data_IF_492874529972
#
_entry.id   IF_492874529972
#
_cell.length_a   1.000
_cell.length_b   1.000
_cell.length_c   1.000
_cell.angle_alpha   90.00
_cell.angle_beta   90.00
_cell.angle_gamma   90.00
#
_symmetry.space_group_name_H-M   'P 1'
#
loop_
_entity.id
_entity.type
_entity.pdbx_description
1 polymer ?
#
# COMPACT_ATOMS: atom_id res chain seq x y z
N UNK A 1 9.61 9.54 12.98
CA UNK A 1 9.62 8.86 11.30
C UNK A 1 8.24 8.46 11.57
N UNK A 2 7.84 9.32 10.08
CA UNK A 2 6.65 9.52 9.67
C UNK A 2 6.11 8.57 8.44
N UNK A 3 5.30 7.90 8.63
CA UNK A 3 4.48 7.19 7.50
C UNK A 3 3.60 8.05 6.32
N UNK A 4 4.73 7.99 5.36
CA UNK A 4 3.92 8.62 3.98
C UNK A 4 3.20 7.80 3.35
N UNK A 5 3.40 7.01 2.86
CA UNK A 5 2.59 5.47 2.01
C UNK A 5 2.04 4.27 2.55
N UNK A 6 1.34 3.81 2.28
CA UNK A 6 1.39 2.28 2.44
C UNK A 6 0.61 1.72 1.37
N UNK A 7 1.21 0.96 0.49
CA UNK A 7 0.19 -0.36 -0.27
C UNK A 7 0.30 -1.50 -0.26
N UNK A 8 -0.78 -1.98 -0.08
CA UNK A 8 -1.20 -3.40 0.41
C UNK A 8 -2.11 -3.87 -1.13
N UNK A 9 -1.28 -5.12 -2.27
CA UNK A 9 -2.39 -5.55 -2.83
C UNK A 9 -2.41 -7.29 -2.51
N UNK A 10 -3.67 -7.39 -2.91
CA UNK A 10 -3.98 -8.67 -2.46
C UNK A 10 -4.64 -9.20 -3.65
N UNK A 11 -4.22 -10.63 -3.71
CA UNK A 11 -4.63 -11.30 -4.64
C UNK A 11 -5.54 -12.50 -4.56
N UNK A 12 -6.89 -12.77 -5.00
CA UNK A 12 -7.74 -13.82 -5.50
C UNK A 12 -8.26 -14.43 -6.44
N UNK A 13 -8.99 -15.54 -6.57
CA UNK A 13 -9.41 -16.47 -7.61
C UNK A 13 -11.08 -16.71 -7.16
N UNK A 14 -11.80 -16.40 -7.83
CA UNK A 14 -13.35 -16.31 -7.73
C UNK A 14 -13.87 -16.31 -8.98
N UNK A 15 -15.32 -17.13 -8.98
CA UNK A 15 -16.24 -16.14 -10.10
C UNK A 15 -16.33 -15.30 -10.12
N UNK A 16 -16.55 -14.44 -11.65
CA UNK A 16 -17.85 -13.47 -11.66
C UNK A 16 -18.79 -12.87 -11.13
N UNK A 17 -19.17 -14.07 -10.37
CA UNK A 17 -20.60 -13.93 -9.64
C UNK A 17 -20.25 -13.50 -8.18
N UNK A 18 -18.94 -13.70 -7.56
CA UNK A 18 -18.92 -13.27 -6.23
C UNK A 18 -18.33 -12.24 -6.30
N UNK A 19 -16.80 -11.74 -7.37
CA UNK A 19 -16.70 -10.51 -7.58
C UNK A 19 -17.55 -9.11 -7.45
N UNK A 20 -18.84 -10.03 -8.34
CA UNK A 20 -19.20 -8.59 -8.32
C UNK A 20 -20.30 -8.10 -6.91
N UNK A 21 -20.62 -9.63 -6.18
CA UNK A 21 -21.47 -9.18 -5.85
C UNK A 21 -20.72 -8.56 -3.97
N UNK A 22 -18.55 -9.02 -4.44
CA UNK A 22 -18.15 -7.83 -3.15
C UNK A 22 -18.36 -6.41 -3.52
N UNK A 23 -18.46 -6.38 -4.72
CA UNK A 23 -18.21 -4.81 -5.33
C UNK A 23 -19.89 -4.34 -4.43
N UNK A 24 -20.55 -5.26 -5.20
CA UNK A 24 -21.91 -4.01 -4.28
C UNK A 24 -22.14 -4.05 -2.76
N UNK A 25 -21.50 -5.15 -2.31
CA UNK A 25 -21.76 -5.44 -0.72
C UNK A 25 -20.70 -4.21 -0.36
N UNK A 26 -19.93 -4.13 -0.68
CA UNK A 26 -18.84 -2.75 -0.31
C UNK A 26 -18.70 -1.42 -0.85
N UNK A 27 -19.96 -1.14 -2.02
CA UNK A 27 -20.28 0.06 -2.12
C UNK A 27 -19.50 0.93 -3.17
N UNK A 28 -18.43 0.42 -3.59
CA UNK A 28 -17.31 -0.19 -4.62
C UNK A 28 -18.03 0.97 -6.06
N UNK A 29 -17.37 2.15 -6.34
CA UNK A 29 -18.28 2.51 -7.52
C UNK A 29 -17.73 1.55 -9.24
N UNK A 30 -18.37 1.40 -10.03
CA UNK A 30 -17.72 0.74 -11.03
C UNK A 30 -16.57 1.82 -11.79
N UNK A 31 -15.68 1.21 -12.22
CA UNK A 31 -14.83 2.05 -13.35
C UNK A 31 -15.65 2.12 -14.38
N UNK A 32 -15.28 3.51 -15.00
CA UNK A 32 -15.56 3.93 -16.79
C UNK A 32 -15.46 2.94 -17.83
N UNK A 33 -16.02 2.28 -18.52
CA UNK A 33 -16.15 1.71 -19.34
C UNK A 33 -16.44 -0.10 -18.80
N UNK A 34 -16.46 -0.15 -17.45
CA UNK A 34 -16.78 -1.52 -16.86
C UNK A 34 -18.45 -1.35 -17.17
N UNK A 35 -18.70 -2.69 -17.91
CA UNK A 35 -19.78 -3.02 -18.12
C UNK A 35 -20.44 -3.13 -19.29
N UNK A 36 -19.74 -2.57 -20.25
CA UNK A 36 -20.28 -2.56 -21.77
C UNK A 36 -20.47 -3.72 -22.99
N UNK A 37 -19.72 -5.19 -22.34
CA UNK A 37 -19.97 -6.02 -23.25
C UNK A 37 -20.11 -6.99 -22.30
N UNK A 38 -21.57 -8.07 -23.03
CA UNK A 38 -22.10 -9.26 -21.92
C UNK A 38 -21.42 -10.09 -22.48
N UNK A 39 -19.84 -10.24 -22.53
CA UNK A 39 -18.75 -11.46 -22.59
C UNK A 39 -17.85 -11.44 -21.65
N UNK A 40 -17.61 -10.25 -21.00
CA UNK A 40 -16.90 -9.89 -19.93
C UNK A 40 -17.67 -9.49 -18.68
N UNK A 41 -16.95 -10.53 -17.50
CA UNK A 41 -16.95 -9.99 -16.14
C UNK A 41 -16.30 -8.69 -15.54
N UNK A 42 -16.65 -7.85 -15.97
CA UNK A 42 -16.15 -6.37 -16.15
C UNK A 42 -16.57 -6.05 -14.40
N UNK A 43 -15.92 -6.76 -13.17
CA UNK A 43 -16.34 -5.98 -12.02
C UNK A 43 -15.01 -5.41 -11.49
N UNK A 44 -14.55 -4.75 -12.45
CA UNK A 44 -13.78 -3.34 -12.19
C UNK A 44 -14.13 -2.51 -11.31
N UNK A 45 -13.84 -2.16 -9.98
CA UNK A 45 -14.53 -0.93 -9.26
C UNK A 45 -13.06 -0.65 -8.32
N UNK A 46 -13.69 1.06 -7.90
CA UNK A 46 -12.95 1.50 -6.90
C UNK A 46 -13.50 2.33 -5.92
N UNK A 47 -13.17 2.83 -5.02
CA UNK A 47 -13.26 3.62 -3.87
C UNK A 47 -12.46 4.80 -3.11
N UNK A 48 -13.17 5.70 -2.85
CA UNK A 48 -12.22 6.22 -1.84
C UNK A 48 -12.79 6.63 -0.69
N UNK A 49 -11.97 6.25 0.28
CA UNK A 49 -12.57 6.15 2.41
C UNK A 49 -12.00 6.79 2.63
N UNK A 50 -12.86 8.15 3.09
CA UNK A 50 -11.94 8.89 4.78
C UNK A 50 -11.29 8.25 5.98
N UNK A 51 -10.51 8.53 6.62
CA UNK A 51 -10.90 8.10 8.06
C UNK A 51 -11.70 8.25 9.06
N UNK A 52 -12.06 7.35 9.77
CA UNK A 52 -12.89 8.11 10.59
C UNK A 52 -12.62 7.61 11.93
N UNK A 53 -12.72 8.88 13.13
CA UNK A 53 -12.33 9.34 13.98
C UNK A 53 -11.00 9.74 14.25
N UNK A 54 -10.11 9.03 15.08
CA UNK A 54 -8.41 9.39 15.48
C UNK A 54 -7.67 8.69 14.27
N UNK A 55 -8.30 8.04 13.18
CA UNK A 55 -7.12 7.68 12.44
C UNK A 55 -6.43 8.89 11.59
N UNK A 56 -5.59 8.85 11.74
CA UNK A 56 -4.71 9.79 11.08
C UNK A 56 -4.96 10.62 9.99
N UNK A 57 -4.07 11.13 8.93
CA UNK A 57 -4.51 12.03 7.82
C UNK A 57 -4.86 11.49 6.65
N UNK A 58 -4.29 9.91 6.95
CA UNK A 58 -4.50 9.23 5.35
C UNK A 58 -5.71 9.20 5.16
N UNK A 59 -5.84 8.87 3.65
CA UNK A 59 -7.30 8.35 3.05
C UNK A 59 -6.98 7.27 2.11
N UNK A 60 -7.82 6.35 2.37
CA UNK A 60 -7.66 5.04 1.64
C UNK A 60 -8.35 4.85 0.23
N UNK A 61 -7.59 4.61 -0.83
CA UNK A 61 -8.11 4.41 -1.90
C UNK A 61 -7.76 2.76 -2.17
N UNK A 62 -9.24 2.44 -3.23
CA UNK A 62 -9.30 1.06 -3.34
C UNK A 62 -9.31 0.72 -4.44
N UNK A 63 -8.67 0.04 -5.38
CA UNK A 63 -8.72 -0.31 -6.69
C UNK A 63 -8.93 -1.68 -6.96
N UNK A 64 -10.14 -2.38 -7.12
CA UNK A 64 -10.06 -3.73 -7.86
C UNK A 64 -10.11 -4.18 -9.18
N UNK A 65 -9.32 -4.93 -9.93
CA UNK A 65 -9.09 -4.57 -11.42
C UNK A 65 -9.17 -6.47 -11.12
N UNK A 66 -9.58 -7.21 -12.61
CA UNK A 66 -9.17 -8.47 -13.16
C UNK A 66 -7.80 -8.97 -13.55
N UNK A 67 -7.16 -9.65 -13.56
CA UNK A 67 -5.56 -9.81 -14.13
C UNK A 67 -6.05 -9.79 -15.48
N UNK A 68 -5.20 -9.17 -15.89
CA UNK A 68 -5.39 -9.52 -17.81
C UNK A 68 -5.16 -11.20 -18.34
N UNK A 69 -6.22 -11.72 -19.31
CA UNK A 69 -6.05 -13.12 -19.87
C UNK A 69 -6.49 -14.10 -18.25
N UNK A 70 -6.82 -13.28 -17.04
CA UNK A 70 -7.44 -14.23 -16.29
C UNK A 70 -8.45 -13.81 -15.25
N UNK A 71 -10.05 -13.74 -16.16
CA UNK A 71 -10.93 -13.07 -15.27
C UNK A 71 -11.63 -13.95 -14.04
N UNK A 72 -11.43 -14.71 -13.95
CA UNK A 72 -11.34 -15.62 -12.43
C UNK A 72 -10.87 -14.64 -11.35
N UNK A 73 -8.82 -14.14 -11.29
CA UNK A 73 -8.29 -13.81 -10.56
C UNK A 73 -8.33 -12.24 -10.74
N UNK A 74 -8.26 -11.75 -9.45
CA UNK A 74 -8.54 -10.19 -9.50
C UNK A 74 -7.03 -10.19 -8.37
N UNK A 75 -6.74 -8.65 -8.51
CA UNK A 75 -6.44 -7.90 -7.25
C UNK A 75 -7.06 -6.49 -6.78
N UNK A 76 -6.92 -6.60 -5.23
CA UNK A 76 -7.27 -5.60 -5.18
C UNK A 76 -6.29 -4.99 -4.65
N UNK A 77 -5.60 -3.51 -4.94
CA UNK A 77 -4.82 -2.40 -4.30
C UNK A 77 -5.15 -1.84 -3.49
N UNK A 78 -5.12 -1.48 -1.71
CA UNK A 78 -5.31 -0.77 -1.65
C UNK A 78 -4.39 0.03 -0.83
N UNK A 79 -4.60 1.52 -1.21
CA UNK A 79 -3.48 2.18 -0.72
C UNK A 79 -3.72 3.62 0.35
N UNK A 80 -3.28 3.84 1.25
CA UNK A 80 -2.97 4.69 2.18
C UNK A 80 -1.88 6.08 1.83
N UNK A 81 -2.91 7.25 1.81
CA UNK A 81 -2.07 8.31 1.33
C UNK A 81 -2.56 9.51 1.71
N UNK A 82 -1.47 10.21 1.81
CA UNK A 82 -1.66 11.85 2.86
C UNK A 82 -2.66 12.64 1.71
N UNK A 83 -4.02 12.69 2.08
CA UNK A 83 -4.90 13.94 1.82
C UNK A 83 -4.12 15.34 1.53
N UNK A 84 -4.10 15.87 -0.44
CA UNK A 84 -3.65 16.87 -0.69
C UNK A 84 -4.02 17.76 0.17
N UNK A 85 -3.49 19.26 0.78
CA UNK A 85 -3.64 19.92 1.27
C UNK A 85 -4.86 21.29 0.56
N UNK A 86 -5.64 21.56 1.03
CA UNK A 86 -7.06 22.04 0.85
C UNK A 86 -8.28 21.24 0.83
N UNK A 87 -9.35 22.11 0.11
CA UNK A 87 -10.93 21.16 0.32
C UNK A 87 -11.16 19.83 -0.13
N UNK A 88 -11.22 18.43 0.60
CA UNK A 88 -11.06 17.39 0.07
C UNK A 88 -12.63 17.64 -1.02
N UNK A 89 -12.04 17.02 -2.18
CA UNK A 89 -12.69 16.71 -3.63
C UNK A 89 -14.07 16.33 -3.36
N UNK A 90 -15.59 16.53 -4.12
CA UNK A 90 -16.61 16.35 -3.79
C UNK A 90 -17.16 14.76 -4.09
N UNK A 91 -15.83 14.56 -5.24
CA UNK A 91 -15.89 12.71 -5.40
C UNK A 91 -15.54 12.06 -4.44
N UNK A 92 -14.76 12.86 -3.81
CA UNK A 92 -13.97 11.56 -2.07
C UNK A 92 -14.82 11.62 -1.01
N UNK A 93 -15.73 12.50 -1.10
CA UNK A 93 -16.33 12.54 -0.28
C UNK A 93 -17.52 11.80 -0.54
N UNK A 94 -18.28 12.01 -1.38
CA UNK A 94 -19.67 10.97 -1.95
C UNK A 94 -18.79 9.63 -1.91
N UNK A 95 -17.82 9.02 -2.47
CA UNK A 95 -16.98 7.41 -2.31
C UNK A 95 -16.96 7.55 -0.79
N UNK A 96 -16.74 8.30 -0.10
CA UNK A 96 -16.62 8.15 1.22
C UNK A 96 -17.87 7.49 2.27
N UNK A 97 -18.68 8.44 1.71
CA UNK A 97 -20.16 7.90 2.19
C UNK A 97 -21.04 7.26 1.63
N UNK A 98 -20.62 6.35 0.69
CA UNK A 98 -21.25 5.08 -0.04
C UNK A 98 -20.39 3.89 0.64
N UNK A 99 -19.08 3.91 0.68
CA UNK A 99 -18.66 3.10 1.76
C UNK A 99 -18.33 2.96 3.30
N UNK A 100 -18.92 3.91 3.90
CA UNK A 100 -18.96 4.18 5.26
C UNK A 100 -17.39 4.55 5.69
N UNK A 101 -16.79 5.10 5.30
CA UNK A 101 -15.47 5.40 5.12
C UNK A 101 -14.53 4.00 5.29
N UNK A 102 -13.12 4.18 5.95
CA UNK A 102 -12.14 3.34 6.00
C UNK A 102 -12.35 1.96 6.76
N UNK A 103 -12.54 2.15 8.02
CA UNK A 103 -13.19 0.40 8.86
C UNK A 103 -13.99 -0.08 8.00
N UNK A 104 -14.61 0.34 7.79
CA UNK A 104 -16.38 0.04 7.57
C UNK A 104 -16.66 -0.67 5.76
N UNK A 105 -15.57 -0.02 4.85
CA UNK A 105 -14.92 -0.57 3.53
C UNK A 105 -14.12 -1.83 3.99
N UNK A 106 -13.24 -1.65 4.57
CA UNK A 106 -12.46 -2.78 4.88
C UNK A 106 -12.94 -4.06 5.44
N UNK A 107 -13.79 -3.84 6.76
CA UNK A 107 -14.89 -4.68 6.96
C UNK A 107 -15.22 -5.91 6.44
N UNK A 108 -16.05 -4.63 5.79
CA UNK A 108 -16.79 -5.44 4.18
C UNK A 108 -16.26 -6.32 3.37
N UNK A 109 -14.72 -5.77 3.03
CA UNK A 109 -14.00 -6.33 2.32
C UNK A 109 -13.86 -7.75 3.07
N UNK A 110 -12.94 -7.91 4.04
CA UNK A 110 -12.81 -8.73 5.03
C UNK A 110 -13.76 -9.89 4.95
N UNK A 111 -15.46 -9.69 4.87
CA UNK A 111 -16.03 -10.59 5.46
C UNK A 111 -17.10 -11.13 4.00
N UNK A 112 -16.61 -10.52 2.67
CA UNK A 112 -16.97 -10.96 1.36
C UNK A 112 -15.74 -11.35 0.75
N UNK A 113 -14.43 -11.24 1.05
CA UNK A 113 -13.26 -11.39 0.37
C UNK A 113 -13.82 -12.66 -0.50
N UNK A 114 -13.54 -13.06 -1.88
CA UNK A 114 -13.77 -14.02 -2.11
C UNK A 114 -12.57 -15.24 -2.49
N UNK A 115 -12.23 -16.65 -2.47
CA UNK A 115 -11.03 -17.16 -2.98
C UNK A 115 -10.31 -17.69 -1.51
N UNK A 116 -11.00 -17.82 -0.48
CA UNK A 116 -10.45 -18.11 0.71
C UNK A 116 -11.42 -19.04 1.25
N UNK A 117 -11.56 -20.20 1.00
CA UNK A 117 -12.16 -21.47 1.80
C UNK A 117 -11.13 -21.74 3.51
N UNK A 118 -11.52 -21.11 4.60
CA UNK A 118 -10.68 -21.21 5.92
C UNK A 118 -9.96 -20.19 6.42
N UNK A 119 -10.87 -18.76 5.90
CA UNK A 119 -10.78 -17.23 7.03
C UNK A 119 -9.55 -17.39 8.24
N UNK A 120 -8.57 -16.93 8.12
CA UNK A 120 -7.51 -16.60 8.68
C UNK A 120 -6.38 -15.62 8.39
N UNK A 121 -5.58 -15.73 7.36
CA UNK A 121 -4.99 -15.17 6.82
C UNK A 121 -4.59 -15.05 5.07
N UNK A 122 -4.73 -13.95 4.33
CA UNK A 122 -4.41 -13.69 2.83
C UNK A 122 -3.05 -13.09 2.62
N UNK A 123 -2.04 -13.61 1.34
CA UNK A 123 -0.87 -13.16 1.10
C UNK A 123 -1.00 -11.88 0.76
N UNK A 124 -0.67 -10.50 1.13
CA UNK A 124 -0.60 -9.24 0.70
C UNK A 124 0.91 -9.07 0.19
N UNK A 125 1.17 -8.06 -1.19
CA UNK A 125 1.93 -7.99 -1.36
C UNK A 125 2.22 -6.20 -0.73
N UNK A 126 3.37 -5.92 -0.31
CA UNK A 126 3.27 -4.67 0.53
C UNK A 126 4.09 -3.47 -0.05
N UNK A 127 4.32 -2.52 -0.47
CA UNK A 127 4.98 -1.92 -0.28
C UNK A 127 4.69 -0.26 0.80
N UNK A 128 5.59 -0.17 1.35
CA UNK A 128 5.86 1.14 2.54
C UNK A 128 6.76 2.01 2.37
N UNK A 129 6.35 3.11 2.51
CA UNK A 129 7.36 4.53 2.68
C UNK A 129 7.22 4.95 3.82
N UNK A 130 8.66 5.48 4.14
CA UNK A 130 8.81 6.41 5.43
C UNK A 130 9.38 7.42 5.83
N UNK A 131 9.18 8.54 5.75
CA UNK A 131 10.00 9.53 6.49
C UNK A 131 10.61 9.58 7.45
N UNK A 132 12.21 9.41 7.51
CA UNK A 132 13.42 9.36 8.79
C UNK A 132 13.53 10.98 8.90
N UNK A 133 13.54 11.03 9.95
CA UNK A 133 14.90 12.37 10.44
C UNK A 133 15.66 11.45 11.12
N UNK A 134 17.59 11.85 10.31
CA UNK A 134 18.50 11.35 10.76
C UNK A 134 18.66 11.61 11.77
N UNK A 135 18.20 12.59 12.53
CA UNK A 135 18.84 12.82 14.20
C UNK A 135 18.26 12.39 15.49
N UNK A 136 16.70 11.11 14.58
CA UNK A 136 16.31 10.24 15.31
C UNK A 136 16.86 8.79 15.38
N UNK A 137 17.03 8.39 13.70
CA UNK A 137 17.63 7.24 13.04
C UNK A 137 17.81 7.51 11.92
N UNK A 138 19.49 6.93 12.11
CA UNK A 138 20.74 6.76 10.87
C UNK A 138 20.46 5.63 10.45
N UNK A 139 20.45 5.15 9.12
CA UNK A 139 21.17 4.23 7.96
C UNK A 139 22.24 3.26 9.17
N UNK A 140 22.49 2.51 8.80
CA UNK A 140 23.97 1.33 9.16
C UNK A 140 24.54 1.80 8.13
N UNK A 141 26.02 1.91 8.41
CA UNK A 141 26.71 2.59 7.66
C UNK A 141 26.75 1.64 5.98
N UNK A 142 26.55 0.63 5.75
CA UNK A 142 25.99 -0.44 4.86
C UNK A 142 25.12 0.28 3.76
N UNK A 143 23.93 0.96 4.87
CA UNK A 143 22.90 1.47 3.52
C UNK A 143 22.87 2.86 3.78
N UNK A 144 24.53 3.60 3.90
CA UNK A 144 24.40 4.96 3.95
C UNK A 144 24.85 5.63 2.42
N UNK A 145 23.65 6.97 2.15
CA UNK A 145 23.99 6.66 0.41
C UNK A 145 25.99 7.47 0.62
N UNK A 146 26.50 7.56 -0.38
CA UNK A 146 27.59 7.83 -0.86
C UNK A 146 27.38 9.76 -0.93
N UNK A 147 27.90 10.05 0.27
CA UNK A 147 27.95 11.47 0.37
C UNK A 147 28.62 12.36 -0.38
N UNK A 148 29.98 11.94 -1.03
CA UNK A 148 30.93 12.68 -1.74
C UNK A 148 30.46 12.35 -3.63
N UNK A 149 30.14 13.50 -3.99
CA UNK A 149 30.00 13.15 -5.42
C UNK A 149 31.02 12.36 -6.21
N UNK A 150 30.93 11.53 -7.16
CA UNK A 150 31.84 11.47 -8.05
C UNK A 150 32.08 11.91 -8.96
N UNK A 151 33.14 12.45 -9.74
CA UNK A 151 33.27 12.69 -11.00
C UNK A 151 33.49 11.95 -12.43
N UNK A 152 32.32 11.56 -12.96
CA UNK A 152 32.79 10.99 -14.26
C UNK A 152 32.26 11.44 -15.73
N UNK A 153 33.56 11.84 -16.36
CA UNK A 153 33.32 12.70 -18.37
C UNK A 153 32.92 13.95 -18.22
N UNK A 154 33.62 14.78 -16.95
CA UNK A 154 32.53 16.11 -16.73
C UNK A 154 31.89 16.29 -15.97
N UNK A 155 30.84 15.09 -15.79
CA UNK A 155 29.82 15.69 -15.05
C UNK A 155 29.94 14.84 -13.24
N UNK A 156 29.30 15.55 -12.83
CA UNK A 156 29.23 15.23 -11.11
C UNK A 156 28.14 14.37 -10.75
N UNK A 157 28.28 13.44 -10.34
CA UNK A 157 27.68 12.52 -10.26
C UNK A 157 27.02 12.35 -8.52
N UNK A 158 25.91 12.80 -8.19
CA UNK A 158 25.56 12.22 -6.91
C UNK A 158 24.66 11.23 -6.55
N UNK A 159 24.91 10.63 -5.58
CA UNK A 159 24.17 9.15 -5.37
C UNK A 159 22.82 9.72 -4.28
N UNK A 160 21.90 9.63 -4.65
CA UNK A 160 19.97 10.26 -4.50
C UNK A 160 19.53 8.78 -3.83
N UNK A 161 19.81 7.88 -4.21
CA UNK A 161 19.18 6.32 -3.66
C UNK A 161 19.59 5.53 -4.20
N UNK A 162 19.47 4.57 -3.67
CA UNK A 162 20.23 2.94 -3.60
C UNK A 162 18.96 1.97 -3.00
N UNK A 163 19.13 0.71 -3.55
CA UNK A 163 18.11 -0.46 -3.35
C UNK A 163 18.79 -1.43 -2.74
N UNK A 164 18.32 -2.41 -2.00
CA UNK A 164 18.95 -3.78 -1.82
C UNK A 164 18.17 -4.68 -1.67
N UNK A 165 18.57 -6.15 -1.57
CA UNK A 165 17.57 -6.82 -1.51
C UNK A 165 17.87 -7.90 -0.43
N UNK A 166 17.23 -8.40 0.23
CA UNK A 166 17.58 -8.79 1.97
C UNK A 166 17.75 -10.26 1.71
N UNK A 167 18.30 -10.89 1.73
CA UNK A 167 18.48 -12.87 2.05
C UNK A 167 19.42 -12.93 3.21
N UNK A 168 18.74 -13.45 4.26
CA UNK A 168 17.49 -13.78 4.59
C UNK A 168 16.63 -12.54 4.50
N UNK A 169 14.98 -12.56 4.49
CA UNK A 169 14.22 -11.30 4.28
C UNK A 169 13.97 -10.89 5.73
N UNK A 170 13.90 -9.63 6.32
CA UNK A 170 13.58 -9.36 7.31
C UNK A 170 11.91 -9.12 7.79
N UNK A 171 11.28 -9.99 7.91
CA UNK A 171 9.75 -10.36 8.47
C UNK A 171 9.46 -9.88 7.29
N UNK A 172 8.26 -9.25 6.62
CA UNK A 172 7.77 -8.99 5.40
C UNK A 172 8.74 -8.24 4.45
N UNK A 173 9.61 -7.60 5.07
CA UNK A 173 10.61 -6.89 3.98
C UNK A 173 11.94 -7.80 3.36
N UNK A 174 11.45 -7.82 1.94
CA UNK A 174 12.55 -8.38 0.60
C UNK A 174 13.70 -7.58 0.43
N UNK A 175 12.88 -6.24 0.14
CA UNK A 175 14.09 -5.19 -0.78
C UNK A 175 13.48 -3.70 0.35
N UNK A 176 14.55 -3.03 0.16
CA UNK A 176 14.65 -1.57 0.85
C UNK A 176 15.39 -1.04 -0.25
N UNK A 177 14.69 0.34 -0.18
CA UNK A 177 15.31 1.33 -0.49
C UNK A 177 15.71 2.70 0.49
N UNK A 178 16.47 3.14 -0.26
CA UNK A 178 17.05 4.36 0.99
C UNK A 178 17.51 5.52 0.02
N UNK A 179 16.78 6.69 0.06
CA UNK A 179 17.00 7.89 -0.72
C UNK A 179 16.79 9.35 0.58
N UNK A 180 17.86 9.97 -0.05
CA UNK A 180 17.92 11.73 0.24
C UNK A 180 16.89 12.47 0.21
N UNK A 181 15.52 12.88 1.10
CA UNK A 181 15.20 13.45 0.75
C UNK A 181 15.47 15.14 1.02
N UNK A 182 16.21 15.37 1.93
CA UNK A 182 16.51 16.71 2.65
C UNK A 182 18.05 16.52 3.29
N UNK A 183 18.88 17.58 3.89
CA UNK A 183 19.45 17.68 4.37
C UNK A 183 20.07 16.56 6.01
N UNK A 184 18.96 16.75 6.22
CA UNK A 184 18.62 15.82 7.85
C UNK A 184 17.17 14.73 8.12
N UNK A 185 16.62 15.17 6.42
CA UNK A 185 16.05 13.79 6.05
C UNK A 185 16.28 12.50 4.95
N UNK A 186 15.65 11.57 5.37
CA UNK A 186 15.69 10.64 4.09
C UNK A 186 14.45 9.93 4.15
N UNK A 187 14.09 9.30 3.20
CA UNK A 187 13.18 8.22 2.68
C UNK A 187 13.35 6.90 2.81
N UNK A 188 12.76 6.17 3.47
CA UNK A 188 13.11 4.69 3.46
C UNK A 188 11.47 3.87 2.74
N UNK A 189 12.19 3.02 1.61
CA UNK A 189 10.67 2.33 0.68
C UNK A 189 11.29 1.26 1.22
N UNK A 190 10.60 -0.06 1.54
CA UNK A 190 10.47 -0.92 2.04
C UNK A 190 9.43 -2.28 1.25
N UNK A 191 9.68 -3.27 0.61
CA UNK A 191 8.76 -4.01 0.18
C UNK A 191 8.98 -5.55 -0.02
N UNK A 192 7.72 -6.48 -0.29
CA UNK A 192 7.90 -7.48 -0.03
C UNK A 192 6.41 -8.22 0.29
N UNK A 193 6.37 -9.32 0.73
CA UNK A 193 5.13 -10.11 1.29
C UNK A 193 4.86 -10.59 2.80
N UNK A 194 3.72 -10.53 3.20
CA UNK A 194 3.15 -10.79 4.27
C UNK A 194 1.90 -11.40 4.50
N UNK A 195 1.55 -12.29 5.16
CA UNK A 195 0.24 -13.53 5.09
C UNK A 195 0.07 -12.73 6.79
N UNK A 196 -1.11 -12.34 6.88
CA UNK A 196 -2.19 -11.52 7.88
C UNK A 196 -3.55 -11.90 7.19
N UNK A 197 -4.54 -11.75 8.53
CA UNK A 197 -5.55 -11.18 8.36
C UNK A 197 -6.07 -10.09 7.43
N UNK A 198 -7.05 -10.32 6.44
CA UNK A 198 -7.64 -8.92 6.19
C UNK A 198 -8.68 -8.67 7.14
N UNK A 199 -8.82 -7.00 7.41
CA UNK A 199 -9.53 -6.51 8.37
C UNK A 199 -9.42 -4.88 8.34
N UNK A 200 -10.43 -4.49 9.08
CA UNK A 200 -10.23 -2.79 9.52
C UNK A 200 -8.40 -2.49 9.79
N UNK A 201 -7.92 -3.29 10.54
CA UNK A 201 -6.73 -3.10 11.09
C UNK A 201 -5.67 -3.43 10.40
N UNK A 202 -5.49 -4.01 8.95
CA UNK A 202 -4.53 -4.32 7.84
C UNK A 202 -3.36 -3.43 7.75
N UNK A 203 -3.74 -2.09 8.00
CA UNK A 203 -3.03 -0.88 7.88
C UNK A 203 -1.96 -0.97 8.93
N UNK A 204 -2.59 -0.61 10.48
CA UNK A 204 -1.23 -0.63 10.92
C UNK A 204 -0.56 -2.43 11.38
N UNK A 205 -1.35 -3.44 10.84
CA UNK A 205 -0.36 -4.95 11.46
C UNK A 205 0.47 -4.95 10.29
N UNK A 206 0.51 -4.15 8.60
CA UNK A 206 1.36 -3.97 7.77
C UNK A 206 2.28 -2.65 8.31
N UNK A 207 1.96 -1.85 8.53
CA UNK A 207 2.98 -0.77 9.15
C UNK A 207 3.80 -1.64 10.27
N UNK A 208 3.07 -1.89 11.46
CA UNK A 208 4.05 -2.26 12.59
C UNK A 208 4.96 -3.11 11.66
N UNK A 209 4.73 -4.10 11.29
CA UNK A 209 5.65 -5.49 10.36
C UNK A 209 6.53 -5.09 9.62
N UNK A 210 6.09 -4.02 9.14
CA UNK A 210 7.25 -3.75 7.41
C UNK A 210 8.49 -2.47 8.46
N UNK A 211 8.08 -2.01 9.64
CA UNK A 211 8.65 -0.89 10.30
C UNK A 211 9.89 -1.50 11.20
N UNK A 212 9.69 -2.91 12.11
CA UNK A 212 10.06 -4.08 12.54
C UNK A 212 11.29 -4.25 11.94
N UNK A 213 10.91 -4.97 10.92
CA UNK A 213 11.90 -5.42 9.39
C UNK A 213 12.79 -4.16 9.33
N UNK A 214 12.66 -3.02 8.65
CA UNK A 214 13.11 -1.68 8.66
C UNK A 214 14.13 -1.58 9.86
N UNK A 215 13.12 -1.54 11.14
CA UNK A 215 14.32 -0.93 12.28
C UNK A 215 15.99 -1.52 12.25
N UNK A 216 15.62 -2.85 12.06
CA UNK A 216 16.89 -3.45 12.14
C UNK A 216 18.11 -3.04 11.25
N UNK A 217 17.83 -2.30 10.31
CA UNK A 217 18.82 -1.73 9.29
C UNK A 217 18.86 -0.05 9.64
N UNK A 218 18.41 0.16 11.07
CA UNK A 218 18.24 1.79 11.66
C UNK A 218 19.32 1.74 12.60
N UNK A 219 19.80 2.83 12.94
CA UNK A 219 20.38 2.93 14.49
C UNK A 219 19.87 4.41 14.73
N UNK A 220 19.95 4.16 16.54
CA UNK A 220 20.18 5.57 16.94
C UNK A 220 21.03 6.11 16.72
N UNK A 221 20.75 7.66 16.24
CA UNK A 221 22.40 8.04 16.18
C UNK A 221 23.20 8.07 17.60
#
# INVERSE_FOLDING_TARGET
>A
MTLDSLEAVVHASASPGAWRRLVADTGMSSMPGAGTTQRNADYAAYFYALPTGASGPLYLYGDLRPVPGAAANARLKLRWELLPDGPKPQQIKRSSRAVGGWPEVLRRVAAGWPGTPGKEAVSVDVTVTFVIDEAVHAPVPALRLKQNPVRQSGYELAQTAVAWSLDPPSGPVHRLSVARLRESEFVVTASGRHTLPLGPDIAEALEGAVWQGVARFLKTP
#
